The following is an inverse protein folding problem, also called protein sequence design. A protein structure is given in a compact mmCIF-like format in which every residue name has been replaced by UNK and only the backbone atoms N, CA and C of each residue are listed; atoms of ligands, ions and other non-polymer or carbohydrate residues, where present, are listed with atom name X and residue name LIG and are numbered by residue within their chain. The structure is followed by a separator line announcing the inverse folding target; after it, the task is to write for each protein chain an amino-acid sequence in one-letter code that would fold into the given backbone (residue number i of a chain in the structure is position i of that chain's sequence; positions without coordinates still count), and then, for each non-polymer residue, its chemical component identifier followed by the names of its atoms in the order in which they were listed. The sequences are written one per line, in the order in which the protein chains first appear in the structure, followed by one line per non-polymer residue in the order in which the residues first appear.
data_IF_372769168347
#
_entry.id   IF_372769168347
#
_cell.length_a   1.000
_cell.length_b   1.000
_cell.length_c   1.000
_cell.angle_alpha   90.00
_cell.angle_beta   90.00
_cell.angle_gamma   90.00
#
_symmetry.space_group_name_H-M   'P 1'
#
loop_
_entity.id
_entity.type
_entity.pdbx_description
1 polymer ?
#
# COMPACT_ATOMS: atom_id res chain seq x y z
N UNK A 1 4.01 10.17 -21.45
CA UNK A 1 2.46 9.57 -20.71
C UNK A 1 2.41 8.57 -20.20
N UNK A 2 3.06 9.13 -18.63
CA UNK A 2 3.17 8.50 -17.64
C UNK A 2 1.94 7.26 -17.39
N UNK A 3 2.09 6.23 -17.78
CA UNK A 3 1.28 4.92 -17.35
C UNK A 3 0.75 4.99 -15.58
N UNK A 4 -0.41 5.66 -15.24
CA UNK A 4 -0.69 5.82 -13.96
C UNK A 4 -1.08 4.42 -13.60
N UNK A 5 -0.21 4.07 -12.44
CA UNK A 5 -0.26 2.59 -11.53
C UNK A 5 -1.15 2.11 -11.27
N UNK A 6 -2.16 3.71 -10.54
CA UNK A 6 -3.33 3.66 -9.90
C UNK A 6 -4.60 3.34 -10.49
N UNK A 7 -4.64 3.26 -11.58
CA UNK A 7 -5.88 2.97 -12.38
C UNK A 7 -6.28 1.37 -12.35
N UNK A 8 -6.01 0.67 -11.48
CA UNK A 8 -6.14 -0.86 -11.61
C UNK A 8 -6.44 -0.81 -9.85
N UNK A 9 -6.47 0.59 -9.01
CA UNK A 9 -6.80 0.08 -7.78
C UNK A 9 -7.75 1.45 -7.44
N UNK A 10 -9.47 0.75 -6.87
CA UNK A 10 -10.28 1.99 -6.45
C UNK A 10 -9.09 3.33 -5.39
N UNK A 11 -8.25 2.65 -5.20
CA UNK A 11 -7.38 3.04 -3.77
C UNK A 11 -6.39 4.11 -4.63
N UNK A 12 -6.27 5.61 -3.96
CA UNK A 12 -5.67 6.44 -4.66
C UNK A 12 -4.03 6.00 -4.57
N UNK A 13 -3.19 6.78 -5.36
CA UNK A 13 -1.77 5.72 -5.25
C UNK A 13 -1.24 6.37 -4.10
N UNK A 14 -1.55 7.57 -3.30
CA UNK A 14 -0.64 8.07 -1.77
C UNK A 14 -1.23 6.94 -0.84
N UNK A 15 -2.56 5.99 -0.62
CA UNK A 15 -2.78 5.04 -0.02
C UNK A 15 -1.88 3.84 -0.02
N UNK A 16 -1.43 3.60 -1.24
CA UNK A 16 -0.85 2.59 -2.03
C UNK A 16 0.92 2.76 -0.92
N UNK A 17 1.05 4.16 -1.75
CA UNK A 17 2.55 4.49 -1.37
C UNK A 17 2.88 4.52 0.33
N UNK A 18 1.84 5.13 0.81
CA UNK A 18 1.72 4.78 2.28
C UNK A 18 1.71 3.74 3.07
N UNK A 19 1.24 2.58 2.41
CA UNK A 19 0.95 1.07 2.98
C UNK A 19 2.63 0.80 2.70
N UNK A 20 2.89 0.83 1.60
CA UNK A 20 4.23 0.45 1.37
C UNK A 20 5.30 1.10 2.03
N UNK A 21 5.51 2.06 2.00
CA UNK A 21 6.12 2.56 2.61
C UNK A 21 6.59 2.26 4.53
N UNK A 22 5.30 2.56 4.85
CA UNK A 22 4.80 2.11 6.50
C UNK A 22 5.83 0.29 6.11
N UNK A 23 5.24 -0.07 5.66
CA UNK A 23 5.76 -1.41 5.92
C UNK A 23 6.95 -2.24 5.67
N UNK A 24 7.88 -0.73 4.48
CA UNK A 24 9.07 -1.21 4.28
C UNK A 24 10.22 -0.06 5.46
N UNK A 25 9.58 0.87 6.00
CA UNK A 25 10.20 1.54 6.89
C UNK A 25 10.00 1.25 8.27
N UNK A 26 8.80 1.19 8.61
CA UNK A 26 8.52 0.26 9.52
C UNK A 26 8.77 -0.85 9.87
N UNK A 27 8.86 -1.76 10.93
CA UNK A 27 8.82 -3.53 10.96
C UNK A 27 7.19 -3.41 11.23
N UNK A 28 5.95 -3.28 11.29
CA UNK A 28 4.60 -2.79 11.42
C UNK A 28 4.38 -3.91 11.06
N UNK A 29 3.41 -4.78 12.05
CA UNK A 29 2.89 -5.82 11.74
C UNK A 29 1.97 -5.71 10.78
N UNK A 30 1.30 -6.87 9.72
CA UNK A 30 -0.06 -6.27 8.69
C UNK A 30 -0.71 -5.59 9.51
N UNK A 31 -1.11 -6.34 10.37
CA UNK A 31 -2.78 -6.22 11.08
C UNK A 31 -2.42 -3.90 11.79
N UNK A 32 -1.52 -3.71 11.72
CA UNK A 32 -1.21 -2.36 12.36
C UNK A 32 -1.34 -2.02 10.76
N UNK A 33 -0.69 -2.09 10.04
CA UNK A 33 -0.82 -1.77 8.48
C UNK A 33 -2.64 -1.28 8.11
N UNK A 34 -3.14 -2.54 8.16
CA UNK A 34 -4.64 -2.57 8.30
C UNK A 34 -5.57 -1.05 9.30
N UNK A 35 -5.50 -1.44 10.44
CA UNK A 35 -5.77 -0.89 11.00
C UNK A 35 -5.45 0.72 11.02
N UNK A 36 -4.63 0.96 10.22
CA UNK A 36 -4.25 2.55 9.70
C UNK A 36 -4.77 2.76 8.70
N UNK A 37 -5.28 2.01 7.77
CA UNK A 37 -5.65 2.03 6.45
C UNK A 37 -7.08 2.23 6.52
N UNK A 38 -7.88 1.09 7.71
CA UNK A 38 -9.52 1.11 8.05
C UNK A 38 -9.50 2.50 8.76
N UNK A 39 -8.69 3.31 9.99
CA UNK A 39 -9.08 4.50 10.15
C UNK A 39 -8.87 5.20 9.14
N UNK A 40 -8.40 5.50 8.04
CA UNK A 40 -8.99 6.25 7.18
C UNK A 40 -10.34 5.84 6.04
N UNK A 41 -10.95 4.88 6.49
CA UNK A 41 -11.76 4.36 5.50
C UNK A 41 -11.66 3.67 4.23
N UNK A 42 -10.62 3.02 4.49
CA UNK A 42 -10.03 2.28 3.58
C UNK A 42 -10.20 1.09 3.79
N UNK A 43 -11.23 0.30 3.75
CA UNK A 43 -11.54 -1.36 3.72
C UNK A 43 -10.30 -2.41 2.96
N UNK A 44 -9.63 -3.02 3.39
CA UNK A 44 -8.51 -3.47 2.83
C UNK A 44 -8.11 -4.64 3.57
N UNK A 45 -7.47 -6.06 2.89
CA UNK A 45 -7.36 -7.08 3.20
C UNK A 45 -5.57 -6.81 3.55
N UNK A 46 -5.01 -7.92 4.34
CA UNK A 46 -3.55 -8.19 4.30
C UNK A 46 -3.07 -8.42 2.80
N UNK A 47 -3.95 -9.45 2.51
CA UNK A 47 -3.68 -9.96 1.42
C UNK A 47 -3.26 -8.73 -0.24
N UNK A 48 -4.02 -7.41 -0.10
CA UNK A 48 -4.20 -6.35 -0.88
C UNK A 48 -2.36 -5.80 -0.43
N UNK A 49 -2.19 -5.47 0.67
CA UNK A 49 -1.09 -5.12 1.29
C UNK A 49 0.36 -5.72 0.91
N UNK A 50 -0.08 -7.24 1.09
CA UNK A 50 0.79 -8.15 -0.21
C UNK A 50 1.27 -7.84 -1.31
N UNK A 51 0.38 -7.71 -2.23
CA UNK A 51 0.19 -6.90 -3.37
C UNK A 51 0.94 -6.09 -3.87
N UNK A 52 1.02 -5.35 -3.16
CA UNK A 52 1.22 -4.33 -3.31
C UNK A 52 2.54 -3.89 -2.41
N UNK A 53 3.39 -4.85 -1.66
CA UNK A 53 4.51 -4.86 -1.76
C UNK A 53 4.94 -5.22 -2.72
N UNK A 54 4.55 -6.65 -3.24
CA UNK A 54 4.84 -7.02 -4.76
C UNK A 54 5.06 -6.58 -5.75
N UNK A 55 4.16 -5.67 -6.24
CA UNK A 55 4.12 -4.89 -7.40
C UNK A 55 4.90 -3.63 -7.03
N UNK A 56 4.67 -2.90 -5.87
CA UNK A 56 5.47 -1.46 -5.81
C UNK A 56 6.76 -1.62 -4.58
N UNK A 57 6.80 -2.26 -4.19
CA UNK A 57 8.57 -2.88 -3.77
C UNK A 57 9.15 -2.43 -4.36
N UNK A 58 9.55 -3.05 -5.34
CA UNK A 58 10.40 -2.69 -6.32
C UNK A 58 10.85 -1.26 -6.92
N UNK A 59 9.15 -0.70 -6.92
CA UNK A 59 9.40 1.38 -7.43
C UNK A 59 9.49 2.07 -5.98
N UNK A 60 9.51 1.61 -4.78
CA UNK A 60 9.59 2.14 -3.36
C UNK A 60 11.06 2.09 -3.05
N UNK A 61 11.59 0.74 -3.44
CA UNK A 61 13.40 0.47 -2.82
C UNK A 61 14.08 0.52 -3.63
N UNK A 62 14.24 2.06 -4.51
CA UNK A 62 15.36 2.99 -4.99
C UNK A 62 15.03 3.85 -4.74
#
# INVERSE_FOLDING_TARGET
MAKNPSRYFKNSPEIIQLGVIMYVRFPLSRHNVEDLLHKRGIDICHESVRLWVDRFGTYFAH
#
